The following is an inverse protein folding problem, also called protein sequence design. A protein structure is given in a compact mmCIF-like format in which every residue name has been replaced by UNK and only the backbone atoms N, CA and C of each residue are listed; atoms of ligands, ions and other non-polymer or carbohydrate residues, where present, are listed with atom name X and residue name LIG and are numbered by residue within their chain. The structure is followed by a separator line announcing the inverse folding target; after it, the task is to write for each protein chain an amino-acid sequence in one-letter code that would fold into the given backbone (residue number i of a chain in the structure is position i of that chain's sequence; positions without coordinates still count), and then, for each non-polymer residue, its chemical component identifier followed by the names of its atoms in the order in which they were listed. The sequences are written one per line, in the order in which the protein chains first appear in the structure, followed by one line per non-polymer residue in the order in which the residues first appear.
data_IF_982200677465
#
_entry.id   IF_982200677465
#
_cell.length_a   1.000
_cell.length_b   1.000
_cell.length_c   1.000
_cell.angle_alpha   90.00
_cell.angle_beta   90.00
_cell.angle_gamma   90.00
#
_symmetry.space_group_name_H-M   'P 1'
#
loop_
_entity.id
_entity.type
_entity.pdbx_description
1 polymer ?
#
# COMPACT_ATOMS: atom_id res chain seq x y z
N UNK A 1 -18.96 70.57 -2.67
CA UNK A 1 -19.61 69.55 -3.00
C UNK A 1 -18.40 67.82 -2.61
N UNK A 2 -18.55 67.53 -1.89
CA UNK A 2 -17.65 66.23 -1.50
C UNK A 2 -17.61 65.32 -2.33
N UNK A 3 -16.66 64.81 -3.31
CA UNK A 3 -16.27 63.58 -3.83
C UNK A 3 -16.36 62.36 -2.72
N UNK A 4 -17.19 61.37 -3.29
CA UNK A 4 -17.38 59.65 -2.87
C UNK A 4 -16.50 58.82 -3.16
N UNK A 5 -15.30 58.66 -2.54
CA UNK A 5 -14.16 57.40 -2.43
C UNK A 5 -14.99 56.05 -2.08
N UNK A 6 -15.25 55.21 -3.55
CA UNK A 6 -15.77 53.79 -3.31
C UNK A 6 -14.23 53.43 -3.07
N UNK A 7 -13.83 52.49 -1.82
CA UNK A 7 -13.01 51.37 -1.40
C UNK A 7 -13.73 50.09 -1.99
N UNK A 8 -13.67 49.48 -2.48
CA UNK A 8 -13.75 47.91 -2.99
C UNK A 8 -12.76 46.98 -2.37
N UNK A 9 -13.47 46.30 -1.35
CA UNK A 9 -12.38 45.03 0.02
C UNK A 9 -12.65 44.18 -1.16
N UNK A 10 -11.62 44.28 -1.38
CA UNK A 10 -11.71 42.61 -2.51
C UNK A 10 -11.56 41.43 -1.53
N UNK A 11 -12.23 40.06 -1.40
CA UNK A 11 -12.20 39.06 -0.10
C UNK A 11 -11.43 38.22 -0.87
N UNK A 12 -9.76 38.01 -0.84
CA UNK A 12 -8.95 37.15 -1.20
C UNK A 12 -9.64 35.80 -0.65
N UNK A 13 -10.56 34.67 -1.11
CA UNK A 13 -10.92 33.41 -0.63
C UNK A 13 -9.57 32.63 -1.06
N UNK A 14 -8.83 32.31 -0.16
CA UNK A 14 -7.67 31.72 0.15
C UNK A 14 -8.01 30.42 0.27
N UNK A 15 -8.63 29.60 -0.69
CA UNK A 15 -8.99 27.93 -0.44
C UNK A 15 -8.22 26.98 -0.03
N UNK A 16 -7.75 26.71 0.93
CA UNK A 16 -6.52 25.94 1.28
C UNK A 16 -6.88 24.56 1.44
N UNK A 17 -6.03 24.30 -0.24
CA UNK A 17 -5.38 23.24 -0.83
C UNK A 17 -4.86 22.40 0.29
N UNK A 18 -5.38 21.66 1.05
CA UNK A 18 -4.76 20.32 2.01
C UNK A 18 -4.30 19.52 1.00
N UNK A 19 -3.04 19.81 0.51
CA UNK A 19 -2.01 18.83 0.55
C UNK A 19 -1.81 17.49 0.89
N UNK A 20 -2.59 16.34 0.72
CA UNK A 20 -2.16 15.26 1.42
C UNK A 20 -0.71 14.92 1.10
N UNK A 21 0.03 14.92 1.92
CA UNK A 21 2.09 14.41 1.78
C UNK A 21 1.41 12.99 1.71
N UNK A 22 1.43 11.82 0.77
CA UNK A 22 1.91 10.71 0.38
C UNK A 22 3.26 10.54 0.62
N UNK A 23 3.64 10.83 2.28
CA UNK A 23 4.69 10.56 2.33
C UNK A 23 5.41 9.11 2.50
N UNK A 24 4.34 7.98 2.08
CA UNK A 24 4.69 6.27 1.99
C UNK A 24 3.90 5.69 0.67
N UNK A 25 4.69 6.02 -0.22
CA UNK A 25 4.38 5.30 -1.45
C UNK A 25 4.53 4.15 -1.60
N UNK A 26 5.28 3.48 -0.68
CA UNK A 26 5.04 1.53 -1.06
C UNK A 26 5.20 1.23 0.46
N UNK A 27 4.61 -0.15 0.46
CA UNK A 27 4.54 -0.58 2.07
C UNK A 27 4.65 -2.03 1.49
N UNK A 28 5.68 -2.62 2.75
CA UNK A 28 6.24 -4.27 2.05
C UNK A 28 4.95 -4.73 3.01
N UNK A 29 4.63 -6.05 2.43
CA UNK A 29 3.72 -7.08 2.76
C UNK A 29 3.96 -8.54 2.99
N UNK A 30 3.50 -9.39 4.27
CA UNK A 30 3.61 -10.72 3.71
C UNK A 30 1.85 -11.01 3.90
N UNK A 31 1.75 -12.14 2.52
CA UNK A 31 0.28 -12.37 2.39
C UNK A 31 0.30 -13.91 2.31
N UNK A 32 -0.76 -14.42 3.24
CA UNK A 32 -0.64 -16.07 3.63
C UNK A 32 -2.18 -16.52 3.43
N UNK A 33 -2.25 -16.98 2.47
CA UNK A 33 -3.37 -18.03 2.33
C UNK A 33 -3.13 -19.46 3.21
N UNK A 34 -4.12 -19.39 4.79
CA UNK A 34 -4.12 -20.73 5.20
C UNK A 34 -5.77 -21.68 5.03
N UNK A 35 -5.50 -22.60 4.12
CA UNK A 35 -6.45 -23.66 4.12
C UNK A 35 -6.94 -24.39 5.21
N UNK A 36 -8.45 -23.82 5.25
CA UNK A 36 -9.10 -24.93 6.34
C UNK A 36 -10.26 -25.82 5.30
N UNK A 37 -9.72 -26.62 3.98
CA UNK A 37 -10.70 -27.57 3.41
C UNK A 37 -10.12 -28.19 4.08
N UNK A 38 -11.39 -29.17 4.80
CA UNK A 38 -11.30 -30.47 5.61
C UNK A 38 -12.54 -31.31 5.44
N UNK A 39 -12.53 -32.17 5.65
CA UNK A 39 -13.74 -32.91 5.58
C UNK A 39 -14.97 -33.41 7.11
N UNK A 40 -14.59 -32.47 7.86
CA UNK A 40 -15.54 -32.58 9.30
C UNK A 40 -16.21 -31.18 8.66
N UNK A 41 -15.72 -30.18 8.19
CA UNK A 41 -16.49 -28.85 7.62
C UNK A 41 -17.05 -28.45 6.64
N UNK A 42 -16.56 -29.47 5.50
CA UNK A 42 -16.69 -29.45 4.14
C UNK A 42 -17.63 -30.75 3.96
N UNK A 43 -17.54 -31.99 4.66
CA UNK A 43 -17.67 -33.15 3.95
C UNK A 43 -16.74 -33.83 3.25
N UNK A 44 -17.00 -35.27 2.59
CA UNK A 44 -16.41 -35.76 2.00
C UNK A 44 -15.19 -34.79 1.04
N UNK A 45 -14.18 -35.09 1.16
CA UNK A 45 -13.41 -34.49 -0.31
C UNK A 45 -12.78 -35.38 -0.95
N UNK A 46 -12.45 -34.96 -2.76
CA UNK A 46 -12.44 -35.89 -3.76
C UNK A 46 -10.93 -36.54 -3.56
N UNK A 47 -10.76 -37.26 -3.78
CA UNK A 47 -9.04 -37.88 -4.37
C UNK A 47 -7.99 -36.58 -4.88
N UNK A 48 -6.87 -36.91 -3.58
CA UNK A 48 -5.92 -35.72 -4.23
C UNK A 48 -6.26 -34.63 -3.91
N UNK A 49 -7.15 -34.15 -3.05
CA UNK A 49 -7.94 -32.80 -2.85
C UNK A 49 -6.54 -31.84 -2.79
N UNK A 50 -6.24 -30.93 -3.14
CA UNK A 50 -5.20 -29.98 -3.38
C UNK A 50 -5.60 -28.88 -3.89
N UNK A 51 -4.79 -27.30 -4.05
CA UNK A 51 -4.92 -26.22 -4.54
C UNK A 51 -3.62 -25.68 -5.97
N UNK A 52 -4.22 -25.26 -7.04
CA UNK A 52 -3.68 -24.82 -7.60
C UNK A 52 -2.60 -23.51 -7.14
N UNK A 53 -1.54 -23.52 -7.69
CA UNK A 53 -0.02 -21.82 -7.51
C UNK A 53 -1.36 -20.69 -6.72
N UNK A 54 -1.49 -19.97 -5.74
CA UNK A 54 -1.94 -18.61 -5.37
C UNK A 54 -1.53 -17.48 -6.46
N UNK A 55 -2.16 -17.37 -7.31
CA UNK A 55 -1.72 -16.25 -8.14
C UNK A 55 -2.56 -15.00 -8.02
N UNK A 56 -1.83 -13.83 -8.88
CA UNK A 56 -2.29 -12.80 -8.97
C UNK A 56 -1.61 -11.34 -9.00
N UNK A 57 -2.29 -10.21 -8.76
CA UNK A 57 -1.44 -9.13 -8.77
C UNK A 57 -1.88 -8.00 -8.11
N UNK A 58 -0.84 -6.98 -7.66
CA UNK A 58 -1.56 -5.42 -7.32
C UNK A 58 -1.60 -4.67 -8.68
N UNK A 59 -2.67 -3.83 -8.04
CA UNK A 59 -2.61 -3.24 -9.75
C UNK A 59 -3.97 -1.33 -8.83
N UNK A 60 -4.37 -0.76 -9.90
CA UNK A 60 -5.22 0.35 -9.85
C UNK A 60 -6.55 -0.67 -10.20
N UNK A 61 -7.36 0.78 -10.21
CA UNK A 61 -8.99 1.03 -10.26
C UNK A 61 -9.44 0.96 -11.68
N UNK A 62 -8.46 0.92 -12.86
CA UNK A 62 -8.80 0.81 -14.16
C UNK A 62 -8.67 -0.75 -14.63
N UNK A 63 -8.44 -1.11 -13.75
CA UNK A 63 -8.42 -2.88 -14.04
C UNK A 63 -9.04 -3.63 -13.34
N UNK A 64 -10.08 -4.97 -13.59
CA UNK A 64 -10.50 -5.83 -12.95
C UNK A 64 -10.37 -6.97 -13.38
N UNK A 65 -9.21 -7.93 -12.51
CA UNK A 65 -8.84 -9.41 -13.32
C UNK A 65 -10.13 -10.26 -13.03
N UNK A 66 -10.72 -9.88 -12.12
CA UNK A 66 -12.23 -11.17 -11.99
C UNK A 66 -13.30 -10.40 -11.33
N UNK A 67 -14.53 -10.60 -11.62
CA UNK A 67 -15.27 -9.86 -10.45
C UNK A 67 -16.60 -10.60 -10.20
N UNK A 68 -17.44 -10.66 -9.17
CA UNK A 68 -18.78 -11.57 -8.80
C UNK A 68 -19.83 -10.49 -9.92
N UNK A 69 -20.12 -11.05 -10.74
CA UNK A 69 -21.24 -10.91 -12.14
C UNK A 69 -20.64 -10.32 -13.06
N UNK A 70 -19.02 -10.57 -13.15
CA UNK A 70 -18.61 -10.23 -14.30
C UNK A 70 -18.15 -11.85 -14.94
N UNK A 71 -17.46 -11.75 -16.18
CA UNK A 71 -17.21 -12.95 -17.14
C UNK A 71 -15.64 -13.15 -17.20
N UNK A 72 -15.36 -14.45 -16.48
CA UNK A 72 -14.11 -14.79 -16.47
C UNK A 72 -13.01 -14.62 -17.65
N UNK A 73 -11.75 -13.92 -17.84
CA UNK A 73 -10.61 -13.78 -18.70
C UNK A 73 -10.59 -15.43 -19.19
N UNK A 74 -10.03 -15.63 -20.03
CA UNK A 74 -9.34 -16.29 -20.27
C UNK A 74 -7.92 -17.16 -19.61
N UNK A 75 -7.38 -16.27 -18.83
CA UNK A 75 -6.44 -16.50 -17.94
C UNK A 75 -7.27 -16.99 -16.80
N UNK A 76 -8.25 -16.65 -16.41
CA UNK A 76 -8.88 -16.75 -15.11
C UNK A 76 -9.69 -17.96 -15.01
N UNK A 77 -10.32 -18.58 -16.12
CA UNK A 77 -10.90 -19.68 -17.06
C UNK A 77 -9.23 -20.96 -16.87
N UNK A 78 -8.56 -20.58 -17.27
CA UNK A 78 -7.06 -21.66 -17.40
C UNK A 78 -6.47 -21.39 -15.32
N UNK A 79 -6.60 -20.45 -14.40
CA UNK A 79 -6.39 -21.13 -13.11
C UNK A 79 -7.31 -21.66 -12.77
N UNK A 80 -9.10 -21.17 -13.19
CA UNK A 80 -9.79 -22.24 -12.36
C UNK A 80 -10.08 -23.87 -13.26
N UNK A 81 -9.86 -24.19 -13.99
CA UNK A 81 -9.69 -25.21 -14.52
C UNK A 81 -8.75 -26.19 -14.72
N UNK A 82 -7.84 -25.78 -14.61
CA UNK A 82 -6.46 -26.52 -14.90
C UNK A 82 -5.43 -25.89 -13.77
N UNK A 83 -5.86 -24.75 -13.34
CA UNK A 83 -4.02 -24.02 -12.54
C UNK A 83 -3.15 -23.56 -13.41
N UNK A 84 -3.60 -23.94 -14.92
CA UNK A 84 -2.52 -23.19 -15.42
C UNK A 84 -2.37 -21.08 -15.30
N UNK A 85 -1.06 -20.98 -15.11
CA UNK A 85 -1.12 -19.16 -14.66
C UNK A 85 -0.47 -18.68 -16.09
N UNK A 86 -0.53 -19.16 -16.99
CA UNK A 86 0.35 -18.83 -18.51
C UNK A 86 -0.64 -17.65 -18.79
N UNK A 87 -1.77 -17.92 -19.31
CA UNK A 87 -2.71 -16.97 -19.49
C UNK A 87 -2.88 -15.65 -18.85
N UNK A 88 -3.21 -15.77 -17.70
CA UNK A 88 -3.14 -14.98 -16.47
C UNK A 88 -2.38 -14.35 -16.51
N UNK A 89 -0.72 -14.76 -16.17
CA UNK A 89 0.60 -14.22 -15.90
C UNK A 89 0.30 -13.03 -17.29
N UNK A 90 0.12 -13.57 -18.19
CA UNK A 90 0.41 -12.59 -19.35
C UNK A 90 -1.23 -11.48 -19.51
N UNK A 91 -1.78 -11.51 -19.64
CA UNK A 91 -3.20 -10.65 -18.91
C UNK A 91 -2.55 -10.04 -17.80
N UNK A 92 -1.95 -9.76 -16.49
CA UNK A 92 -1.30 -9.05 -15.82
C UNK A 92 -0.22 -8.40 -16.12
N UNK A 93 0.86 -8.82 -17.53
CA UNK A 93 2.09 -8.68 -17.92
C UNK A 93 1.85 -7.06 -18.75
N UNK A 94 0.59 -7.70 -19.60
CA UNK A 94 -0.09 -6.44 -20.20
C UNK A 94 -0.32 -5.01 -19.47
N UNK A 95 -1.70 -5.66 -18.49
CA UNK A 95 -1.84 -4.29 -17.53
C UNK A 95 -0.71 -3.64 -16.99
N UNK A 96 0.33 -4.61 -17.09
CA UNK A 96 1.55 -3.68 -16.42
C UNK A 96 1.49 -2.79 -17.36
N UNK A 97 2.11 -3.08 -18.50
CA UNK A 97 2.72 -2.76 -19.63
C UNK A 97 1.52 -0.86 -19.90
N UNK A 98 0.71 -1.40 -19.93
CA UNK A 98 -0.82 -0.39 -19.63
C UNK A 98 -1.05 0.47 -18.48
N UNK A 99 0.09 0.46 -17.53
CA UNK A 99 0.24 1.27 -15.89
C UNK A 99 -1.13 1.42 -15.48
N UNK A 100 -1.42 -0.16 -15.64
CA UNK A 100 -3.02 -0.68 -14.76
C UNK A 100 -2.82 -1.64 -13.67
N UNK A 101 -1.99 -2.12 -13.75
CA UNK A 101 -1.18 -3.38 -12.41
C UNK A 101 0.26 -2.66 -12.43
N UNK A 102 1.20 -3.56 -11.60
CA UNK A 102 2.52 -3.43 -11.12
C UNK A 102 3.40 -4.28 -10.72
N UNK A 103 2.80 -5.75 -10.22
CA UNK A 103 3.55 -6.57 -10.22
C UNK A 103 2.52 -7.93 -10.61
N UNK A 104 2.95 -8.87 -10.95
CA UNK A 104 2.78 -10.36 -10.55
C UNK A 104 2.91 -11.33 -9.50
N UNK A 105 2.27 -11.77 -8.76
CA UNK A 105 2.29 -12.39 -7.39
C UNK A 105 2.19 -13.88 -7.90
N UNK A 106 2.81 -15.01 -7.16
CA UNK A 106 2.68 -16.30 -6.99
C UNK A 106 3.28 -17.25 -5.81
N UNK A 107 3.00 -17.99 -5.47
CA UNK A 107 2.74 -18.77 -4.43
C UNK A 107 2.50 -20.60 -4.17
N UNK A 108 3.26 -21.46 -4.44
CA UNK A 108 2.73 -22.86 -4.12
C UNK A 108 2.32 -22.95 -3.14
N UNK A 109 1.25 -23.85 -2.92
CA UNK A 109 0.83 -24.67 -1.57
C UNK A 109 2.02 -25.83 -1.32
N UNK A 110 2.08 -25.58 0.01
CA UNK A 110 2.89 -26.65 0.79
C UNK A 110 1.99 -27.27 1.83
N UNK A 111 1.66 -28.04 2.38
CA UNK A 111 1.80 -29.52 1.15
C UNK A 111 0.92 -29.74 0.19
N UNK A 112 1.12 -30.27 -0.78
CA UNK A 112 0.38 -30.55 -2.00
C UNK A 112 -1.14 -30.91 -1.40
N UNK A 113 -1.88 -30.79 -0.24
CA UNK A 113 -2.95 -31.56 0.09
C UNK A 113 -3.84 -29.84 0.03
N UNK A 114 -5.00 -30.62 0.88
CA UNK A 114 -6.43 -29.53 0.74
C UNK A 114 -6.42 -28.64 2.38
N UNK A 115 -5.83 -29.42 3.96
CA UNK A 115 -4.71 -28.39 4.15
C UNK A 115 -3.75 -27.98 4.33
N UNK A 116 -3.36 -27.21 3.49
CA UNK A 116 -2.34 -26.36 3.31
C UNK A 116 -1.95 -24.91 3.48
N UNK A 117 -0.93 -24.30 2.92
CA UNK A 117 -0.49 -23.24 3.00
C UNK A 117 -0.06 -22.49 1.74
N UNK A 118 -0.33 -21.21 1.53
CA UNK A 118 0.75 -20.35 0.14
C UNK A 118 1.33 -19.11 0.94
N UNK A 119 2.27 -18.38 0.63
CA UNK A 119 2.51 -17.55 1.38
C UNK A 119 3.67 -16.72 0.24
N UNK A 120 2.88 -15.83 -0.25
CA UNK A 120 3.99 -14.34 -1.00
C UNK A 120 4.72 -13.57 0.07
N UNK A 121 5.81 -13.53 0.40
CA UNK A 121 6.36 -13.14 1.23
C UNK A 121 6.64 -11.72 0.41
N UNK A 122 7.80 -10.56 1.06
CA UNK A 122 8.15 -9.69 0.61
C UNK A 122 7.59 -9.27 -0.08
N UNK A 123 5.91 -8.76 -0.73
CA UNK A 123 5.91 -8.11 -1.60
C UNK A 123 5.43 -6.41 -1.19
N UNK A 124 5.81 -6.00 -1.67
CA UNK A 124 6.15 -4.78 -1.80
C UNK A 124 5.04 -3.63 -2.56
N UNK A 125 4.20 -3.02 -2.26
CA UNK A 125 2.79 -2.64 -3.06
C UNK A 125 3.16 -0.81 -2.97
N UNK A 126 2.83 -0.21 -4.12
CA UNK A 126 2.85 0.81 -4.49
C UNK A 126 1.29 1.22 -4.18
N UNK A 127 1.18 2.85 -3.68
CA UNK A 127 0.11 3.92 -3.35
C UNK A 127 -0.60 3.94 -4.68
N UNK A 128 0.18 3.67 -6.04
CA UNK A 128 -0.41 4.01 -7.36
C UNK A 128 -1.06 2.71 -7.38
N UNK A 129 -1.01 1.68 -7.11
CA UNK A 129 -1.75 0.15 -6.77
C UNK A 129 -2.09 -0.66 -5.79
N UNK A 130 -2.79 0.23 -4.90
CA UNK A 130 -3.30 -0.42 -3.92
C UNK A 130 -4.25 -1.68 -3.70
N UNK A 131 -4.65 -2.12 -4.70
CA UNK A 131 -5.66 -3.18 -4.91
C UNK A 131 -4.47 -4.02 -4.95
N UNK A 132 -5.12 -5.38 -4.11
CA UNK A 132 -4.99 -6.58 -4.19
C UNK A 132 -6.01 -7.33 -4.93
N UNK A 133 -5.32 -8.38 -6.02
CA UNK A 133 -6.60 -9.62 -6.60
C UNK A 133 -5.48 -10.45 -6.64
N UNK A 134 -5.92 -12.06 -6.18
CA UNK A 134 -5.43 -13.24 -6.36
C UNK A 134 -6.71 -14.06 -6.74
N UNK A 135 -6.67 -15.43 -6.99
CA UNK A 135 -7.33 -16.42 -7.60
C UNK A 135 -5.87 -18.04 -7.30
N UNK A 136 -7.19 -18.73 -6.93
CA UNK A 136 -6.34 -19.69 -6.62
C UNK A 136 -7.67 -21.11 -7.10
N UNK A 137 -7.04 -22.09 -7.66
CA UNK A 137 -8.20 -23.53 -8.01
C UNK A 137 -8.02 -24.39 -6.49
N UNK A 138 -9.38 -24.64 -6.38
CA UNK A 138 -10.13 -25.61 -5.26
C UNK A 138 -9.96 -26.79 -6.82
N UNK A 139 -8.84 -27.80 -6.08
CA UNK A 139 -8.32 -28.99 -7.41
C UNK A 139 -8.82 -30.47 -6.42
N UNK A 140 -9.47 -31.21 -6.99
CA UNK A 140 -9.71 -31.01 -8.11
C UNK A 140 -11.43 -30.68 -8.24
N UNK A 141 -11.54 -29.95 -9.55
CA UNK A 141 -12.99 -29.42 -9.55
C UNK A 141 -13.44 -29.13 -10.83
N UNK A 142 -14.43 -28.85 -11.28
CA UNK A 142 -14.33 -28.26 -12.68
C UNK A 142 -13.91 -26.93 -13.23
N UNK A 143 -14.32 -25.92 -12.19
CA UNK A 143 -13.90 -24.51 -12.45
C UNK A 143 -14.06 -24.09 -11.30
N UNK A 144 -13.75 -24.44 -10.14
CA UNK A 144 -13.99 -23.58 -9.20
C UNK A 144 -12.51 -23.38 -8.44
N UNK A 145 -12.40 -22.10 -7.94
CA UNK A 145 -11.65 -21.28 -7.63
C UNK A 145 -12.09 -20.34 -6.03
N UNK A 146 -10.79 -19.91 -5.06
CA UNK A 146 -10.50 -18.91 -4.19
C UNK A 146 -10.04 -17.75 -4.78
N UNK A 147 -10.00 -16.15 -4.37
CA UNK A 147 -9.85 -15.32 -4.21
C UNK A 147 -9.80 -14.56 -3.04
N UNK A 148 -9.51 -13.26 -3.59
CA UNK A 148 -9.78 -11.49 -3.47
C UNK A 148 -9.81 -10.96 -4.73
N UNK A 149 -10.75 -10.01 -5.02
CA UNK A 149 -11.06 -9.11 -6.21
C UNK A 149 -10.66 -7.75 -5.38
N UNK A 150 -9.40 -7.33 -5.97
CA UNK A 150 -9.33 -5.39 -5.87
C UNK A 150 -9.70 -4.91 -4.45
N UNK A 151 -9.10 -6.13 -3.59
CA UNK A 151 -9.16 -5.50 -2.54
C UNK A 151 -7.86 -4.29 -1.78
N UNK A 152 -8.61 -3.08 -1.76
CA UNK A 152 -7.15 -2.03 -1.19
C UNK A 152 -6.73 -2.18 0.13
N UNK A 153 -5.53 -1.89 0.10
CA UNK A 153 -4.31 -2.12 1.02
C UNK A 153 -4.36 -0.92 1.76
N UNK A 154 -4.78 -0.26 1.41
CA UNK A 154 -4.79 1.52 1.84
C UNK A 154 -6.13 1.21 2.76
N UNK A 155 -6.64 2.45 3.80
CA UNK A 155 -7.80 2.54 4.32
C UNK A 155 -8.27 3.73 3.79
N UNK A 156 -9.11 4.20 4.58
CA UNK A 156 -10.13 5.87 3.82
C UNK A 156 -9.18 7.09 3.84
N UNK A 157 -8.54 6.78 4.91
CA UNK A 157 -7.03 8.04 5.02
C UNK A 157 -5.92 8.10 4.24
N UNK A 158 -6.19 6.68 3.58
CA UNK A 158 -5.06 6.74 2.48
C UNK A 158 -3.78 6.15 3.43
N UNK A 159 -3.65 5.26 4.50
CA UNK A 159 -2.74 4.71 5.20
C UNK A 159 -2.81 3.23 5.13
N UNK A 160 -1.73 2.39 4.82
CA UNK A 160 -1.71 1.32 4.90
C UNK A 160 -2.55 -0.20 5.75
N UNK A 161 -3.00 -0.44 5.61
CA UNK A 161 -3.68 -1.57 6.53
C UNK A 161 -2.73 -2.54 7.12
N UNK A 162 -2.41 -3.02 8.36
CA UNK A 162 -1.67 -3.53 9.01
C UNK A 162 -2.01 -4.54 9.28
N UNK A 163 -3.33 -5.24 9.61
CA UNK A 163 -2.99 -6.68 9.90
C UNK A 163 -5.03 -6.49 9.23
N UNK A 164 -4.96 -7.68 8.47
CA UNK A 164 -5.87 -7.73 7.50
C UNK A 164 -5.88 -9.60 7.55
N UNK A 165 -7.18 -9.80 8.05
CA UNK A 165 -7.95 -10.95 8.21
C UNK A 165 -9.30 -11.37 7.67
N UNK A 166 -8.87 -11.91 6.63
CA UNK A 166 -10.18 -12.55 5.56
C UNK A 166 -10.96 -14.00 5.45
N UNK A 167 -11.98 -14.07 5.68
CA UNK A 167 -12.64 -15.87 5.88
C UNK A 167 -13.19 -15.39 4.06
N UNK A 168 -12.58 -17.28 3.69
CA UNK A 168 -12.23 -17.61 1.87
C UNK A 168 -13.28 -18.50 1.79
N UNK A 169 -14.19 -17.80 0.71
CA UNK A 169 -15.07 -18.96 0.06
C UNK A 169 -14.77 -19.10 -1.32
N UNK A 170 -15.51 -20.26 -1.91
CA UNK A 170 -15.40 -20.59 -3.15
C UNK A 170 -15.96 -20.08 -4.32
N UNK A 171 -15.83 -19.63 -5.31
CA UNK A 171 -16.63 -19.14 -6.65
C UNK A 171 -16.02 -19.96 -7.61
N UNK A 172 -17.46 -19.96 -9.01
CA UNK A 172 -17.26 -20.94 -9.49
C UNK A 172 -17.58 -20.10 -11.16
N UNK A 173 -16.20 -19.99 -11.77
CA UNK A 173 -15.47 -19.29 -12.99
C UNK A 173 -16.77 -19.41 -13.86
N UNK A 174 -17.71 -20.66 -14.20
CA UNK A 174 -18.73 -20.34 -14.92
C UNK A 174 -18.45 -20.44 -16.50
N UNK A 175 -17.22 -21.23 -16.79
CA UNK A 175 -16.83 -22.08 -18.31
C UNK A 175 -16.91 -23.29 -17.77
N UNK A 176 -16.94 -24.35 -17.38
CA UNK A 176 -17.29 -25.66 -16.72
C UNK A 176 -18.74 -26.18 -16.31
N UNK A 177 -19.41 -26.80 -17.24
CA UNK A 177 -20.41 -27.29 -16.44
C UNK A 177 -19.98 -28.64 -15.61
N UNK A 178 -19.94 -28.28 -13.95
CA UNK A 178 -20.31 -29.12 -13.06
C UNK A 178 -20.83 -29.14 -11.64
N UNK A 179 -21.32 -30.32 -11.07
CA UNK A 179 -22.16 -30.12 -9.57
C UNK A 179 -21.13 -30.81 -8.54
N UNK A 180 -19.82 -31.08 -8.81
CA UNK A 180 -19.39 -32.13 -7.96
C UNK A 180 -18.13 -32.03 -8.14
N UNK A 181 -16.69 -32.07 -7.48
CA UNK A 181 -15.12 -32.74 -7.77
C UNK A 181 -14.36 -33.30 -8.84
N UNK A 182 -14.62 -32.86 -10.11
CA UNK A 182 -14.45 -33.85 -11.45
C UNK A 182 -14.00 -32.49 -12.45
N UNK A 183 -12.68 -33.19 -13.02
CA UNK A 183 -12.10 -32.39 -13.91
C UNK A 183 -12.12 -32.84 -15.98
N UNK A 184 -13.03 -32.96 -15.92
CA UNK A 184 -14.11 -33.54 -17.04
C UNK A 184 -14.94 -33.41 -17.45
N UNK A 185 -15.67 -32.22 -17.70
CA UNK A 185 -16.81 -31.67 -17.54
C UNK A 185 -16.71 -31.08 -19.27
N UNK A 186 -18.25 -30.75 -19.44
CA UNK A 186 -18.38 -29.75 -20.97
C UNK A 186 -18.38 -28.58 -20.52
N UNK A 187 -17.60 -28.32 -21.18
CA UNK A 187 -17.60 -26.50 -21.33
C UNK A 187 -19.18 -25.59 -21.00
N UNK A 188 -19.27 -24.92 -20.49
CA UNK A 188 -20.60 -23.55 -20.36
C UNK A 188 -20.41 -22.99 -21.32
N UNK A 189 -21.46 -23.32 -22.08
CA UNK A 189 -21.91 -22.51 -23.53
C UNK A 189 -23.27 -21.94 -23.83
N UNK A 190 -23.85 -20.57 -23.64
CA UNK A 190 -22.40 -19.79 -23.36
C UNK A 190 -22.14 -19.73 -22.04
N UNK A 191 -20.55 -19.15 -21.77
CA UNK A 191 -20.19 -18.88 -20.46
C UNK A 191 -21.02 -17.79 -19.41
N UNK A 192 -21.03 -18.57 -18.31
CA UNK A 192 -21.74 -17.55 -17.52
C UNK A 192 -21.38 -16.36 -16.71
N UNK A 193 -21.76 -15.64 -15.67
CA UNK A 193 -20.83 -14.69 -15.28
C UNK A 193 -20.45 -15.17 -13.75
N UNK A 194 -19.37 -15.06 -13.38
CA UNK A 194 -18.64 -15.66 -11.95
C UNK A 194 -19.61 -15.50 -10.80
N UNK A 195 -19.96 -16.42 -10.33
CA UNK A 195 -20.75 -17.01 -9.10
C UNK A 195 -20.45 -17.64 -7.51
N UNK A 196 -20.80 -16.48 -6.59
CA UNK A 196 -20.78 -17.84 -5.30
C UNK A 196 -21.13 -19.21 -5.13
N UNK A 197 -20.04 -19.58 -4.35
CA UNK A 197 -20.97 -21.76 -4.37
C UNK A 197 -20.85 -21.48 -2.83
N UNK A 198 -21.31 -20.21 -2.36
CA UNK A 198 -21.26 -20.28 -0.51
C UNK A 198 -23.20 -21.03 -0.69
N UNK A 199 -23.19 -22.23 0.41
CA UNK A 199 -24.61 -22.93 0.66
C UNK A 199 -24.75 -23.45 -0.79
N UNK A 200 -23.45 -23.96 -1.85
CA UNK A 200 -24.25 -24.47 -2.63
C UNK A 200 -23.43 -25.82 -2.84
N UNK A 201 -23.57 -27.41 -2.81
CA UNK A 201 -23.27 -28.36 -2.77
C UNK A 201 -22.09 -28.28 -3.93
N UNK A 202 -20.66 -29.23 -3.43
CA UNK A 202 -20.61 -29.85 -1.84
C UNK A 202 -20.00 -28.36 -0.55
N UNK A 203 -19.96 -27.08 -0.98
CA UNK A 203 -20.14 -26.23 -0.44
C UNK A 203 -20.74 -25.80 0.34
N UNK A 204 -20.49 -24.93 1.76
CA UNK A 204 -21.87 -24.95 2.90
C UNK A 204 -21.08 -23.37 2.94
N UNK A 205 -21.61 -23.17 4.27
CA UNK A 205 -21.10 -21.28 4.81
C UNK A 205 -19.90 -21.53 5.66
N UNK A 206 -19.13 -22.56 5.71
CA UNK A 206 -17.87 -22.80 6.06
C UNK A 206 -16.88 -21.92 5.10
N UNK A 207 -15.62 -21.44 5.86
CA UNK A 207 -14.66 -20.97 5.16
C UNK A 207 -14.22 -21.91 4.75
N UNK A 208 -13.89 -21.94 3.52
CA UNK A 208 -12.29 -22.76 2.59
C UNK A 208 -10.94 -22.49 3.49
N UNK A 209 -10.89 -21.66 3.98
CA UNK A 209 -9.34 -20.86 3.96
C UNK A 209 -10.24 -19.49 4.87
N UNK A 210 -8.28 -18.75 4.90
CA UNK A 210 -8.06 -17.58 5.66
C UNK A 210 -7.36 -16.81 4.82
N UNK A 211 -7.16 -15.44 4.34
CA UNK A 211 -6.14 -14.86 3.83
C UNK A 211 -5.49 -13.35 5.08
N UNK A 212 -4.09 -13.70 5.35
CA UNK A 212 -4.11 -12.94 6.45
C UNK A 212 -3.11 -12.18 5.47
N UNK A 213 -3.10 -10.79 5.96
CA UNK A 213 -2.23 -9.86 5.10
C UNK A 213 -1.77 -8.93 6.14
N UNK A 214 -0.17 -9.27 6.14
CA UNK A 214 0.50 -8.49 7.25
C UNK A 214 1.10 -7.46 6.81
N UNK A 215 1.21 -5.97 7.11
CA UNK A 215 2.06 -5.16 6.89
C UNK A 215 3.67 -5.46 7.45
N UNK A 216 4.53 -5.31 7.34
CA UNK A 216 5.82 -5.79 7.82
C UNK A 216 6.37 -4.47 7.90
N UNK A 217 6.07 -3.28 6.74
CA UNK A 217 7.03 -2.16 7.09
C UNK A 217 6.27 -1.03 6.20
N UNK A 218 6.61 0.07 6.54
CA UNK A 218 6.28 1.49 5.68
C UNK A 218 7.68 1.45 5.00
N UNK A 219 7.78 1.17 3.35
CA UNK A 219 8.58 1.95 2.40
C UNK A 219 8.58 3.44 2.34
N UNK A 220 8.99 4.10 2.87
CA UNK A 220 9.18 5.21 2.61
C UNK A 220 10.25 5.54 1.09
N UNK A 221 9.87 6.05 0.36
CA UNK A 221 10.62 6.64 -0.84
C UNK A 221 11.40 7.24 0.22
N UNK A 222 12.56 7.39 0.37
CA UNK A 222 13.55 8.33 0.69
C UNK A 222 13.46 9.80 -0.69
N UNK A 223 12.30 10.62 -0.58
CA UNK A 223 12.44 11.52 -0.33
C UNK A 223 12.90 12.08 0.75
N UNK A 224 14.50 11.85 0.12
CA UNK A 224 15.04 12.14 1.83
C UNK A 224 14.55 13.52 2.70
N UNK A 225 14.16 12.93 3.86
CA UNK A 225 13.43 13.85 4.73
C UNK A 225 14.34 14.74 5.00
N UNK A 226 14.66 16.12 4.70
CA UNK A 226 15.92 16.92 5.25
C UNK A 226 16.18 17.17 6.21
N UNK A 227 14.98 16.62 7.73
CA UNK A 227 14.98 17.30 8.62
C UNK A 227 16.20 15.62 8.96
N UNK A 228 16.58 14.61 8.92
CA UNK A 228 17.42 13.36 9.25
C UNK A 228 18.68 14.27 8.57
N UNK A 229 18.91 14.91 7.33
CA UNK A 229 19.94 14.99 6.89
C UNK A 229 20.29 16.39 7.53
N UNK A 230 20.00 17.00 8.63
CA UNK A 230 20.99 18.36 8.94
C UNK A 230 21.01 17.83 10.14
N UNK A 231 22.42 18.08 10.44
CA UNK A 231 23.18 17.92 11.93
C UNK A 231 23.28 19.43 11.94
N UNK A 232 23.51 19.60 13.16
CA UNK A 232 23.58 21.07 14.50
C UNK A 232 24.93 20.74 15.50
N UNK A 233 26.18 21.39 15.52
CA UNK A 233 27.08 21.16 15.72
C UNK A 233 27.96 22.29 16.28
N UNK A 234 28.53 22.15 17.44
CA UNK A 234 28.77 21.41 18.46
C UNK A 234 27.55 21.60 19.25
N UNK A 235 27.11 20.68 19.94
CA UNK A 235 25.65 20.43 20.84
C UNK A 235 26.41 19.46 22.33
N UNK A 236 26.41 20.38 23.14
CA UNK A 236 26.40 21.83 23.83
C UNK A 236 27.59 22.53 22.85
N UNK A 237 26.51 24.01 22.85
CA UNK A 237 27.67 24.83 22.21
C UNK A 237 28.08 26.03 23.08
N UNK A 238 29.03 26.73 22.49
CA UNK A 238 29.55 28.20 23.55
C UNK A 238 29.15 28.95 22.42
N UNK A 239 30.20 29.61 21.66
CA UNK A 239 30.00 30.75 20.76
C UNK A 239 29.21 30.58 19.65
N UNK A 240 29.16 29.50 18.96
CA UNK A 240 28.82 29.43 17.88
C UNK A 240 28.09 27.88 17.63
N UNK A 241 27.02 27.75 16.68
CA UNK A 241 26.70 26.56 15.93
C UNK A 241 27.03 26.32 14.50
N UNK A 242 27.21 25.54 13.70
CA UNK A 242 27.42 24.88 12.43
C UNK A 242 26.23 23.91 11.95
N UNK A 243 24.87 24.55 11.11
CA UNK A 243 23.80 23.55 10.92
C UNK A 243 24.40 22.98 9.16
N UNK A 244 24.42 21.60 9.30
CA UNK A 244 25.23 20.77 8.30
C UNK A 244 23.75 20.43 7.22
N UNK A 245 23.62 21.03 6.08
CA UNK A 245 22.51 20.80 5.48
C UNK A 245 22.92 20.04 4.11
N UNK A 246 23.87 18.86 3.86
CA UNK A 246 24.03 17.55 3.09
C UNK A 246 23.11 17.80 1.76
N UNK A 247 21.80 17.82 2.07
CA UNK A 247 20.67 18.33 0.74
C UNK A 247 21.01 18.89 0.03
N UNK A 248 20.98 20.41 0.25
CA UNK A 248 21.41 21.48 -0.30
C UNK A 248 19.80 22.08 -0.45
N UNK A 249 18.98 21.50 0.36
CA UNK A 249 17.59 21.72 0.32
C UNK A 249 17.72 23.59 0.94
N UNK A 250 16.98 24.09 0.57
CA UNK A 250 16.95 26.08 0.39
C UNK A 250 16.65 25.99 1.92
N UNK A 251 17.42 26.55 2.69
CA UNK A 251 16.64 27.20 4.03
C UNK A 251 16.42 28.71 3.89
N UNK A 252 15.53 28.71 3.86
CA UNK A 252 14.40 30.49 4.36
C UNK A 252 15.10 31.42 5.38
N UNK A 253 14.43 30.20 6.82
CA UNK A 253 15.11 30.76 7.95
C UNK A 253 15.65 29.97 8.78
N UNK A 254 16.71 30.82 9.76
CA UNK A 254 17.47 30.04 10.83
C UNK A 254 17.11 30.71 11.63
N UNK A 255 15.84 30.68 12.79
CA UNK A 255 15.09 31.00 13.82
C UNK A 255 16.00 30.10 15.17
N UNK A 256 16.24 31.03 16.80
CA UNK A 256 16.72 30.41 18.16
C UNK A 256 15.40 31.08 18.63
N UNK A 257 15.23 30.33 19.64
CA UNK A 257 14.30 30.80 20.77
C UNK A 257 14.12 30.52 21.84
N UNK A 258 14.56 31.13 22.89
CA UNK A 258 13.97 30.27 24.74
C UNK A 258 13.05 29.75 24.83
N UNK A 259 13.23 29.16 25.93
CA UNK A 259 12.15 27.99 26.27
C UNK A 259 10.34 28.40 26.20
N UNK A 260 10.05 30.00 26.33
CA UNK A 260 9.15 30.81 26.58
C UNK A 260 8.48 31.38 25.36
N UNK A 261 9.24 31.31 23.89
CA UNK A 261 8.74 31.01 22.72
C UNK A 261 9.18 32.55 22.21
N UNK A 262 10.04 33.26 23.01
CA UNK A 262 11.11 34.72 22.69
C UNK A 262 11.69 34.32 21.58
N UNK A 263 12.14 35.31 20.07
CA UNK A 263 12.80 34.64 19.14
C UNK A 263 13.80 35.54 19.24
N UNK A 264 14.97 34.92 19.53
CA UNK A 264 16.24 36.11 20.12
C UNK A 264 17.52 35.86 18.78
N UNK A 265 17.01 35.04 17.65
CA UNK A 265 18.40 35.09 16.72
C UNK A 265 17.29 34.66 15.17
N UNK A 266 17.30 35.29 14.14
CA UNK A 266 16.87 35.36 13.32
C UNK A 266 17.72 35.62 11.57
N UNK A 267 18.07 34.41 11.33
CA UNK A 267 18.99 34.58 9.95
C UNK A 267 18.08 34.17 9.10
N UNK A 268 18.32 35.02 7.46
CA UNK A 268 17.69 34.24 6.44
C UNK A 268 19.30 33.39 5.18
N UNK A 269 19.69 32.62 5.19
CA UNK A 269 20.79 32.10 4.30
C UNK A 269 20.69 33.03 2.55
N UNK A 270 21.79 33.41 2.43
CA UNK A 270 21.18 33.84 1.24
C UNK A 270 21.88 32.89 0.14
N UNK A 271 21.96 32.11 0.07
CA UNK A 271 22.54 31.08 -0.53
C UNK A 271 22.24 29.54 -0.16
N UNK A 272 22.77 28.51 -1.05
CA UNK A 272 22.54 27.02 -1.13
C UNK A 272 23.79 25.92 -0.13
N UNK A 273 24.34 26.92 0.49
CA UNK A 273 25.70 26.33 1.50
C UNK A 273 25.54 25.37 2.22
N UNK A 274 25.61 24.56 2.09
CA UNK A 274 25.85 23.01 2.41
C UNK A 274 25.56 23.34 4.27
N UNK A 275 26.39 23.87 4.30
CA UNK A 275 27.09 24.84 6.16
C UNK A 275 26.81 26.02 6.23
N UNK A 276 25.94 26.28 7.51
CA UNK A 276 25.58 27.46 7.83
C UNK A 276 26.24 27.69 9.09
N UNK A 277 26.91 28.58 9.67
CA UNK A 277 27.12 29.25 11.17
C UNK A 277 26.52 30.24 11.75
N UNK A 278 25.75 30.19 13.11
CA UNK A 278 25.13 30.80 13.67
C UNK A 278 25.92 31.22 14.83
N UNK A 279 25.73 32.78 14.89
CA UNK A 279 26.90 33.11 16.07
C UNK A 279 25.86 33.05 17.68
N UNK A 280 26.12 32.70 18.82
CA UNK A 280 25.14 32.70 19.78
C UNK A 280 26.95 33.31 20.86
N UNK A 281 27.24 34.24 20.77
CA UNK A 281 28.11 34.90 21.68
C UNK A 281 27.60 35.82 22.51
N UNK A 282 26.40 36.20 22.34
CA UNK A 282 25.81 37.42 23.06
C UNK A 282 24.40 36.94 23.88
N UNK A 283 24.24 34.89 23.83
CA UNK A 283 23.16 34.66 24.19
C UNK A 283 23.70 33.93 25.91
N UNK A 284 22.94 33.81 26.80
CA UNK A 284 23.33 33.08 28.25
C UNK A 284 23.25 31.45 27.97
N UNK A 285 24.31 30.80 29.07
CA UNK A 285 24.58 29.50 29.07
C UNK A 285 22.84 28.88 29.57
N UNK A 286 22.37 28.42 28.52
CA UNK A 286 21.08 27.61 28.83
C UNK A 286 20.34 26.69 27.50
N UNK A 287 18.75 26.31 27.52
CA UNK A 287 18.50 25.46 26.56
C UNK A 287 17.75 26.30 25.38
N UNK A 288 17.81 26.02 23.90
CA UNK A 288 17.49 26.75 23.46
C UNK A 288 16.21 25.92 22.14
N UNK A 289 15.99 26.56 21.70
CA UNK A 289 14.99 25.92 20.17
C UNK A 289 15.75 26.74 19.06
N UNK A 290 16.11 25.68 18.40
CA UNK A 290 16.57 26.03 16.94
C UNK A 290 15.43 26.17 15.99
N UNK A 291 14.55 26.64 15.24
CA UNK A 291 13.81 26.16 14.21
C UNK A 291 14.42 26.79 12.80
N UNK A 292 14.45 25.83 11.88
CA UNK A 292 14.70 25.86 10.65
C UNK A 292 13.70 25.93 9.47
N UNK A 293 13.56 26.85 8.78
CA UNK A 293 12.44 26.65 7.98
C UNK A 293 12.91 26.70 6.62
N UNK A 294 12.03 25.62 5.77
CA UNK A 294 12.99 25.57 4.07
C UNK A 294 12.33 26.54 3.56
N UNK A 295 12.45 26.43 1.95
CA UNK A 295 11.66 27.56 0.95
C UNK A 295 10.03 27.08 0.58
N UNK A 296 10.40 25.91 0.88
CA UNK A 296 8.98 24.81 0.59
C UNK A 296 7.77 25.20 2.04
N UNK A 297 8.42 25.62 2.70
CA UNK A 297 7.86 25.74 3.75
C UNK A 297 7.85 24.85 4.91
N UNK A 298 8.96 23.74 5.07
CA UNK A 298 9.26 22.69 5.85
C UNK A 298 10.16 23.15 6.99
N UNK A 299 9.63 22.53 7.75
CA UNK A 299 10.38 23.12 9.46
C UNK A 299 10.84 21.75 10.00
N UNK A 300 12.07 22.03 10.51
CA UNK A 300 12.74 21.29 11.22
C UNK A 300 13.02 21.89 12.72
N UNK A 301 12.61 21.32 13.81
CA UNK A 301 12.90 21.82 15.01
C UNK A 301 13.89 21.11 16.07
N UNK A 302 15.04 21.54 16.44
CA UNK A 302 15.59 21.11 17.34
C UNK A 302 16.49 21.70 18.83
N UNK A 303 16.51 20.75 19.61
CA UNK A 303 17.05 21.37 20.93
C UNK A 303 18.46 21.75 21.08
N UNK A 304 18.89 23.30 21.54
CA UNK A 304 20.25 23.26 21.62
C UNK A 304 20.90 23.73 23.00
N UNK A 305 21.83 23.26 23.28
CA UNK A 305 22.60 23.77 25.00
C UNK A 305 23.86 24.86 24.46
N UNK A 306 23.81 25.94 25.34
CA UNK A 306 24.93 26.60 25.81
C UNK A 306 25.50 26.35 27.02
N UNK A 307 27.03 25.85 27.11
CA UNK A 307 27.61 26.07 27.88
C UNK A 307 28.40 27.42 27.96
#
# INVERSE_FOLDING_TARGET
MLRKIHLIFGFLMITGICFQSHAQSEARYTITFNSSWNDTDHGTLPGNAHWSDLVGATHNSSITFWELGGLASAGIEDVAEVGSNNNFSTEVSNAISNSTADQWLQAGFSPFAAISSATLSNVVVSSNYPLLTLASMVAPSPDWFVGVNGFSLLDTGGNWKNNVVMDMFVYDAGTEDGNGYSTSNAATVPAVPIFSRVNVSPFNDQKIGTLTITLEEVLSLNEADWRYAISVTPNPAKNCIRIHNPGREKIEFIQLYDLIGNKLIEVKPNDYSPTQEVDLTNLSSGMYLLILTSDNNQVLTKKIVLD
#
